data_IF_157079959166
#
_entry.id   IF_157079959166
#
_cell.length_a   1.000
_cell.length_b   1.000
_cell.length_c   1.000
_cell.angle_alpha   90.00
_cell.angle_beta   90.00
_cell.angle_gamma   90.00
#
_symmetry.space_group_name_H-M   'P 1'
#
loop_
_entity.id
_entity.type
_entity.pdbx_description
1 polymer ?
#
# COMPACT_ATOMS: atom_id res chain seq x y z
N UNK A 1 -17.40 -7.61 19.69
CA UNK A 1 -16.75 -7.96 20.58
C UNK A 1 -15.44 -7.88 20.97
N UNK A 2 -14.63 -7.34 20.87
CA UNK A 2 -13.24 -7.04 20.12
C UNK A 2 -12.72 -7.86 20.71
N UNK A 3 -11.90 -8.35 19.81
CA UNK A 3 -10.96 -9.60 20.38
C UNK A 3 -9.32 -9.00 20.46
N UNK A 4 -8.40 -9.97 21.47
CA UNK A 4 -7.08 -9.28 21.66
C UNK A 4 -6.46 -9.18 20.41
N UNK A 5 -7.06 -9.35 18.70
CA UNK A 5 -6.57 -9.07 18.24
C UNK A 5 -6.37 -7.47 17.69
N UNK A 6 -7.67 -6.30 18.41
CA UNK A 6 -7.84 -5.16 18.81
C UNK A 6 -6.76 -4.67 19.44
N UNK A 7 -5.58 -5.42 19.90
CA UNK A 7 -5.23 -4.58 21.34
C UNK A 7 -4.27 -3.27 21.21
N UNK A 8 -3.99 -3.17 19.84
CA UNK A 8 -3.25 -1.70 19.37
C UNK A 8 -4.29 -0.66 19.56
N UNK A 9 -5.33 -0.81 19.21
CA UNK A 9 -6.69 0.15 18.96
C UNK A 9 -7.55 0.43 20.37
N UNK A 10 -6.96 -0.87 21.45
CA UNK A 10 -7.87 -0.92 22.46
C UNK A 10 -6.83 0.34 23.58
N UNK A 11 -5.49 0.06 22.82
CA UNK A 11 -4.79 0.92 23.70
C UNK A 11 -4.57 2.69 23.37
N UNK A 12 -4.67 2.72 21.98
CA UNK A 12 -5.20 3.82 21.59
C UNK A 12 -6.49 4.62 22.25
N UNK A 13 -7.42 4.15 22.33
CA UNK A 13 -8.97 4.31 23.09
C UNK A 13 -8.58 4.91 24.11
N UNK A 14 -7.33 3.64 25.04
CA UNK A 14 -7.41 3.72 26.53
C UNK A 14 -6.92 5.12 26.97
N UNK A 15 -5.36 5.77 25.80
CA UNK A 15 -4.74 6.68 25.86
C UNK A 15 -5.16 7.51 25.86
N UNK A 16 -6.09 7.90 24.64
CA UNK A 16 -7.42 9.24 24.72
C UNK A 16 -7.97 9.03 25.92
N UNK A 17 -9.29 8.28 26.32
CA UNK A 17 -10.12 8.01 27.34
C UNK A 17 -9.16 8.35 29.29
N UNK A 18 -7.73 8.22 28.98
CA UNK A 18 -7.48 8.67 30.03
C UNK A 18 -6.89 9.78 30.53
N UNK A 19 -6.54 10.88 29.55
CA UNK A 19 -6.26 12.04 29.32
C UNK A 19 -7.57 12.92 29.03
N UNK A 20 -8.59 12.43 28.74
CA UNK A 20 -9.62 13.29 29.30
C UNK A 20 -9.83 13.42 30.71
N UNK A 21 -9.25 12.10 31.32
CA UNK A 21 -9.86 12.23 33.00
C UNK A 21 -8.22 12.65 33.51
N UNK A 22 -7.16 13.10 32.60
CA UNK A 22 -6.37 13.71 33.16
C UNK A 22 -5.08 13.50 33.75
N UNK A 23 -5.18 12.08 33.06
CA UNK A 23 -4.37 11.00 33.36
C UNK A 23 -3.55 10.69 32.01
N UNK A 24 -1.83 11.20 32.06
CA UNK A 24 -1.12 11.07 30.92
C UNK A 24 -0.35 9.95 30.95
N UNK A 25 -0.44 9.19 30.08
CA UNK A 25 0.36 8.02 29.43
C UNK A 25 0.60 8.02 28.01
N UNK A 26 1.92 7.52 27.93
CA UNK A 26 2.29 6.99 26.65
C UNK A 26 1.59 5.58 26.39
N UNK A 27 1.75 5.79 25.09
CA UNK A 27 1.85 4.64 24.05
C UNK A 27 1.96 3.32 24.18
N UNK A 28 3.44 3.54 24.69
CA UNK A 28 3.94 2.36 24.98
C UNK A 28 3.05 1.56 26.43
N UNK A 29 3.07 2.71 27.59
CA UNK A 29 2.63 2.05 28.82
C UNK A 29 0.98 1.57 28.63
N UNK A 30 0.64 2.57 27.43
CA UNK A 30 -0.87 2.17 27.37
C UNK A 30 -0.82 0.53 26.56
N UNK A 31 -0.03 0.19 25.78
CA UNK A 31 0.17 -1.21 25.43
C UNK A 31 0.47 -1.95 25.90
N UNK A 32 1.04 -1.87 27.49
CA UNK A 32 1.79 -2.72 28.36
C UNK A 32 0.25 -3.01 29.21
N UNK A 33 -0.29 -1.87 29.34
CA UNK A 33 -1.20 -2.58 30.45
C UNK A 33 -2.65 -3.18 29.71
N UNK A 34 -3.06 -3.13 28.33
CA UNK A 34 -3.72 -3.96 27.19
C UNK A 34 -3.20 -5.26 27.63
N UNK A 35 -1.67 -5.51 27.10
CA UNK A 35 -1.08 -6.64 27.65
C UNK A 35 -1.79 -7.05 29.05
N UNK A 36 -1.41 -6.71 29.74
CA UNK A 36 -1.97 -7.59 31.51
C UNK A 36 -3.09 -7.59 31.53
N UNK A 37 -4.33 -7.29 30.75
CA UNK A 37 -6.01 -7.33 30.59
C UNK A 37 -6.23 -8.32 29.90
N UNK A 38 -5.26 -8.97 28.98
CA UNK A 38 -4.95 -10.28 28.13
C UNK A 38 -4.29 -11.13 28.87
N UNK A 39 -3.67 -11.00 30.57
CA UNK A 39 -3.35 -12.04 31.18
C UNK A 39 -2.22 -12.07 30.57
N UNK A 40 -1.46 -11.56 30.33
CA UNK A 40 0.58 -11.67 29.47
C UNK A 40 1.29 -10.42 30.53
N UNK A 41 2.31 -10.53 30.34
CA UNK A 41 3.25 -10.09 31.31
C UNK A 41 4.03 -8.96 30.25
N UNK A 42 3.86 -8.97 29.25
CA UNK A 42 4.28 -7.49 28.68
C UNK A 42 3.53 -7.72 27.16
N UNK A 43 3.71 -6.85 26.54
CA UNK A 43 2.99 -6.51 25.00
C UNK A 43 3.85 -7.23 24.35
N UNK A 44 5.22 -7.43 24.08
CA UNK A 44 6.29 -8.15 23.46
C UNK A 44 5.04 -9.57 23.15
N UNK A 45 4.91 -10.64 24.15
CA UNK A 45 4.54 -11.32 24.48
C UNK A 45 2.84 -11.30 24.31
N UNK A 46 2.49 -10.76 24.28
CA UNK A 46 0.86 -10.29 23.35
C UNK A 46 0.86 -10.34 21.98
N UNK A 47 1.99 -9.39 21.45
CA UNK A 47 1.76 -8.99 19.72
C UNK A 47 2.19 -10.58 19.34
N UNK A 48 3.96 -11.23 20.28
CA UNK A 48 3.93 -12.53 19.89
C UNK A 48 2.32 -13.18 19.33
N UNK A 49 1.79 -13.49 20.64
CA UNK A 49 0.26 -14.12 20.31
C UNK A 49 -0.57 -13.97 19.54
N UNK A 50 -0.47 -12.47 18.59
CA UNK A 50 -1.78 -11.76 17.76
C UNK A 50 -0.89 -12.91 16.87
N UNK A 51 0.37 -12.31 16.68
CA UNK A 51 0.94 -12.70 15.50
C UNK A 51 0.93 -14.11 15.35
N UNK A 52 0.86 -15.31 15.94
CA UNK A 52 0.86 -16.68 16.35
C UNK A 52 -0.75 -17.21 15.56
N UNK A 53 -1.66 -16.22 16.32
CA UNK A 53 -3.02 -16.59 16.44
C UNK A 53 -3.61 -15.99 15.09
N UNK A 54 -3.21 -15.21 14.85
CA UNK A 54 -3.36 -14.62 13.46
C UNK A 54 -3.53 -15.47 12.19
N UNK A 55 -2.90 -16.88 12.44
CA UNK A 55 -3.28 -17.96 11.55
C UNK A 55 -2.88 -17.99 10.11
N UNK A 56 -1.93 -16.65 9.69
CA UNK A 56 -1.51 -16.51 8.56
C UNK A 56 -0.18 -16.67 8.34
N UNK A 57 0.25 -18.24 7.80
CA UNK A 57 1.69 -18.11 7.64
C UNK A 57 1.90 -16.51 7.24
N UNK A 58 2.65 -16.17 7.88
CA UNK A 58 3.43 -14.92 7.63
C UNK A 58 4.81 -15.62 6.56
N UNK A 59 3.80 -15.06 5.03
CA UNK A 59 4.82 -15.05 3.89
C UNK A 59 6.15 -14.33 3.74
N UNK A 60 7.31 -15.09 3.33
CA UNK A 60 8.51 -14.45 3.19
C UNK A 60 8.43 -13.61 2.78
N UNK A 61 9.33 -12.32 2.79
CA UNK A 61 9.39 -11.18 1.81
C UNK A 61 10.47 -11.21 1.32
N UNK A 62 10.24 -10.80 -0.05
CA UNK A 62 11.30 -10.56 -1.06
C UNK A 62 12.86 -9.81 -0.25
N UNK A 63 13.85 -10.01 -0.46
CA UNK A 63 14.80 -9.04 -0.10
C UNK A 63 14.84 -7.69 -0.30
N UNK A 64 14.61 -7.00 0.34
CA UNK A 64 14.98 -5.72 -0.14
C UNK A 64 13.51 -4.94 -0.13
N UNK A 65 12.45 -6.03 -0.14
CA UNK A 65 11.19 -5.08 -0.09
C UNK A 65 10.21 -5.55 1.06
N UNK A 66 9.22 -4.26 1.64
CA UNK A 66 8.56 -4.41 3.14
C UNK A 66 7.10 -4.30 2.37
N UNK A 67 6.44 -4.29 3.11
CA UNK A 67 4.89 -4.27 3.59
C UNK A 67 4.72 -2.83 4.09
N UNK A 68 3.72 -1.88 3.53
CA UNK A 68 3.07 -0.95 4.06
C UNK A 68 1.45 -0.87 3.72
N UNK A 69 1.37 0.21 3.90
CA UNK A 69 -0.43 0.84 3.63
C UNK A 69 -1.73 0.69 4.55
N UNK A 70 -2.43 1.30 4.87
CA UNK A 70 -3.77 1.28 5.48
C UNK A 70 -4.22 0.14 5.98
N UNK A 71 -4.18 0.01 7.23
CA UNK A 71 -4.42 -1.29 8.02
C UNK A 71 -3.79 -2.65 7.43
N UNK A 72 -2.47 -2.66 7.32
CA UNK A 72 -1.99 -3.71 6.23
C UNK A 72 -1.97 -4.89 7.18
N UNK A 73 -1.89 -5.15 8.67
CA UNK A 73 -2.10 -6.23 9.18
C UNK A 73 -3.43 -6.79 9.38
N UNK A 74 -4.31 -6.58 8.58
CA UNK A 74 -5.58 -7.21 8.20
C UNK A 74 -4.97 -7.67 6.53
N UNK A 75 -3.85 -8.15 6.07
CA UNK A 75 -3.50 -8.56 4.36
C UNK A 75 -2.37 -9.37 5.62
N UNK A 76 -2.26 -10.49 4.20
CA UNK A 76 -1.13 -11.35 4.22
C UNK A 76 -0.19 -10.91 2.95
N UNK A 77 0.77 -10.58 3.08
CA UNK A 77 1.66 -10.41 1.88
C UNK A 77 2.88 -11.06 1.78
N UNK A 78 3.47 -11.39 0.80
CA UNK A 78 5.31 -11.95 0.75
C UNK A 78 5.02 -12.97 -0.87
N UNK A 79 6.29 -13.39 -0.76
CA UNK A 79 6.60 -14.84 -1.92
C UNK A 79 5.36 -15.85 -1.70
N UNK A 80 5.10 -15.95 -3.22
CA UNK A 80 4.15 -17.02 -2.76
C UNK A 80 4.51 -18.68 -2.63
N UNK A 81 4.12 -19.58 -1.66
CA UNK A 81 5.17 -20.73 -1.64
C UNK A 81 4.08 -21.77 -2.82
N UNK A 82 3.09 -21.59 -3.56
CA UNK A 82 2.94 -22.24 -4.25
C UNK A 82 3.18 -22.03 -6.04
N UNK A 83 3.97 -20.58 -6.10
CA UNK A 83 4.59 -20.19 -7.57
C UNK A 83 5.65 -19.66 -7.16
N UNK A 84 6.74 -19.82 -7.47
CA UNK A 84 8.28 -19.18 -7.25
C UNK A 84 7.89 -18.38 -8.39
N UNK A 85 8.85 -17.07 -8.12
CA UNK A 85 8.63 -15.82 -8.35
C UNK A 85 8.12 -14.74 -8.61
N UNK A 86 6.57 -15.30 -7.97
CA UNK A 86 5.12 -14.64 -7.44
C UNK A 86 5.35 -13.87 -6.03
N UNK A 87 4.87 -12.47 -6.13
CA UNK A 87 4.45 -12.61 -4.77
C UNK A 87 3.04 -12.29 -4.62
N UNK A 88 2.25 -12.73 -3.08
CA UNK A 88 0.92 -12.62 -3.37
C UNK A 88 0.87 -11.87 -2.10
N UNK A 89 -0.46 -10.66 -2.40
CA UNK A 89 -1.12 -9.78 -1.19
C UNK A 89 -2.47 -10.64 -1.09
N UNK A 90 -3.55 -11.12 0.20
CA UNK A 90 -4.72 -11.60 0.30
C UNK A 90 -4.86 -10.69 1.59
N UNK A 91 -6.21 -10.18 1.52
CA UNK A 91 -7.22 -9.96 2.85
C UNK A 91 -6.89 -10.75 3.62
N UNK A 92 -7.18 -10.90 4.37
CA UNK A 92 -7.13 -12.15 5.83
C UNK A 92 -8.75 -12.55 5.90
N UNK A 93 -9.28 -13.40 5.70
CA UNK A 93 -10.72 -13.83 6.06
C UNK A 93 -11.55 -13.16 7.10
N UNK A 94 -10.77 -13.65 8.27
CA UNK A 94 -11.17 -13.18 9.49
C UNK A 94 -11.24 -11.06 9.73
N UNK A 95 -10.70 -10.44 8.79
CA UNK A 95 -10.79 -9.43 8.89
C UNK A 95 -11.43 -8.72 7.83
N UNK A 96 -12.01 -9.64 6.70
CA UNK A 96 -12.97 -9.25 5.84
C UNK A 96 -14.51 -8.23 6.20
N UNK A 97 -14.64 -8.12 7.24
CA UNK A 97 -15.98 -7.38 7.60
C UNK A 97 -15.76 -6.18 8.26
N UNK A 98 -14.26 -6.31 8.18
CA UNK A 98 -13.31 -5.14 8.86
C UNK A 98 -12.80 -3.78 7.79
N UNK A 99 -12.80 -4.49 6.55
CA UNK A 99 -11.77 -3.88 5.41
C UNK A 99 -12.94 -2.64 4.99
N UNK A 100 -12.84 -2.10 4.59
CA UNK A 100 -13.33 -0.54 3.90
C UNK A 100 -12.64 -0.15 2.64
N UNK A 101 -12.94 1.06 1.72
CA UNK A 101 -12.63 1.28 0.27
C UNK A 101 -11.57 2.06 0.28
N UNK A 102 -10.84 2.52 1.79
CA UNK A 102 -9.68 2.81 1.60
C UNK A 102 -8.51 2.20 2.39
N UNK A 103 -9.13 0.90 3.20
CA UNK A 103 -7.59 -0.03 3.47
C UNK A 103 -7.17 -0.65 2.22
N UNK A 104 -5.84 -0.49 2.47
CA UNK A 104 -5.09 -1.54 1.32
C UNK A 104 -3.81 -1.95 2.06
N UNK A 105 -2.95 -3.10 1.55
CA UNK A 105 -1.60 -3.37 1.34
C UNK A 105 -0.75 -3.26 0.77
N UNK A 106 0.65 -2.81 0.58
CA UNK A 106 1.25 -2.94 -0.59
C UNK A 106 2.65 -3.88 -0.03
N UNK A 107 3.17 -4.48 -0.57
CA UNK A 107 4.35 -4.85 -1.30
C UNK A 107 5.28 -3.97 -2.04
N UNK A 108 6.46 -3.21 -1.53
CA UNK A 108 7.12 -2.24 -2.28
C UNK A 108 8.51 -2.41 -1.75
N UNK A 109 9.35 -1.52 -2.59
CA UNK A 109 11.03 -1.43 -2.37
C UNK A 109 11.16 -0.51 -2.90
N UNK A 110 11.85 0.74 -2.09
CA UNK A 110 12.54 1.72 -1.85
C UNK A 110 13.86 1.78 -2.50
N UNK A 111 14.23 2.92 -3.39
CA UNK A 111 15.85 2.59 -4.15
C UNK A 111 16.23 4.32 -3.92
N UNK A 112 17.33 4.77 -3.91
CA UNK A 112 18.16 5.66 -3.76
C UNK A 112 17.68 5.53 -5.41
N UNK A 113 17.24 7.60 -5.57
CA UNK A 113 17.49 7.90 -7.13
C UNK A 113 18.78 8.49 -7.55
N UNK A 114 19.74 8.41 -7.21
CA UNK A 114 20.74 9.47 -7.75
C UNK A 114 21.35 8.60 -8.98
N UNK A 115 21.39 7.28 -8.90
CA UNK A 115 21.54 7.24 -10.82
C UNK A 115 20.33 7.20 -11.48
N UNK A 116 19.18 7.78 -11.30
CA UNK A 116 18.79 7.70 -12.16
C UNK A 116 18.04 9.04 -12.62
N UNK A 117 18.25 10.19 -12.15
CA UNK A 117 17.76 11.44 -12.02
C UNK A 117 18.06 11.93 -13.71
N UNK A 118 17.47 12.51 -14.32
CA UNK A 118 17.23 13.16 -15.73
C UNK A 118 16.66 11.97 -16.21
N UNK A 119 16.48 10.67 -15.78
CA UNK A 119 16.28 9.32 -17.36
C UNK A 119 14.66 9.55 -16.75
N UNK A 120 13.94 8.70 -18.11
CA UNK A 120 12.72 8.35 -18.65
C UNK A 120 12.81 6.79 -17.49
N UNK A 121 11.91 6.47 -16.43
CA UNK A 121 11.68 5.08 -16.29
C UNK A 121 10.67 4.76 -16.63
N UNK A 122 10.79 3.41 -17.49
CA UNK A 122 9.51 2.66 -17.46
C UNK A 122 9.94 1.49 -16.31
N UNK A 123 8.38 1.73 -15.68
CA UNK A 123 8.03 0.06 -14.29
C UNK A 123 7.51 -0.77 -15.24
N UNK A 124 7.51 -2.11 -14.72
CA UNK A 124 6.55 -3.00 -15.76
C UNK A 124 6.29 -4.08 -14.89
N UNK A 125 5.33 -4.90 -14.51
CA UNK A 125 4.80 -6.19 -13.51
C UNK A 125 3.64 -6.43 -14.67
N UNK A 126 3.71 -7.99 -14.43
CA UNK A 126 2.55 -8.64 -14.55
C UNK A 126 1.13 -9.06 -13.02
N UNK A 127 0.56 -8.65 -13.45
CA UNK A 127 0.02 -8.73 -12.39
C UNK A 127 -1.78 -9.42 -12.25
N UNK A 128 -2.24 -10.39 -11.57
CA UNK A 128 -3.28 -11.08 -11.51
C UNK A 128 -4.37 -11.21 -10.25
N UNK A 129 -5.60 -11.18 -10.40
CA UNK A 129 -6.46 -10.69 -9.45
C UNK A 129 -7.34 -11.89 -9.00
N UNK A 130 -8.18 -12.37 -7.87
CA UNK A 130 -9.05 -12.87 -7.53
C UNK A 130 -9.90 -12.79 -6.34
N UNK A 131 -10.96 -12.45 -6.79
CA UNK A 131 -12.14 -11.81 -5.98
C UNK A 131 -11.98 -10.07 -5.26
N UNK A 132 -11.02 -9.55 -6.01
CA UNK A 132 -10.61 -8.55 -5.68
C UNK A 132 -11.35 -7.42 -6.05
N UNK A 133 -11.48 -6.26 -5.10
CA UNK A 133 -11.65 -4.78 -5.34
C UNK A 133 -10.88 -4.22 -5.95
N UNK A 134 -9.61 -4.23 -6.39
CA UNK A 134 -8.81 -3.46 -6.29
C UNK A 134 -7.24 -3.75 -6.61
N UNK A 135 -6.30 -4.80 -7.62
CA UNK A 135 -5.17 -4.78 -7.32
C UNK A 135 -4.34 -3.79 -9.05
N UNK A 136 -3.31 -3.52 -8.35
CA UNK A 136 -2.12 -2.77 -9.70
C UNK A 136 -1.02 -2.43 -9.12
N UNK A 137 -0.30 -2.09 -10.02
CA UNK A 137 1.32 -1.32 -9.72
C UNK A 137 1.48 0.30 -9.29
N UNK A 138 2.38 0.70 -8.52
CA UNK A 138 2.34 1.86 -8.44
C UNK A 138 3.40 2.43 -8.32
N UNK A 139 4.43 3.65 -9.04
CA UNK A 139 5.26 3.93 -8.91
C UNK A 139 5.41 5.75 -8.74
N UNK A 140 6.35 6.04 -7.63
CA UNK A 140 6.04 7.24 -6.86
C UNK A 140 7.69 7.34 -6.70
N UNK A 141 8.13 9.17 -7.02
CA UNK A 141 9.12 9.46 -7.01
C UNK A 141 8.96 10.80 -5.87
N UNK A 142 10.07 10.80 -5.25
CA UNK A 142 10.08 12.35 -4.14
C UNK A 142 11.59 12.69 -4.04
N UNK A 143 11.33 13.63 -3.78
CA UNK A 143 12.38 14.91 -3.29
C UNK A 143 12.44 15.38 -1.73
N UNK A 144 13.66 16.04 -1.90
CA UNK A 144 13.58 16.56 -0.14
C UNK A 144 11.85 17.54 0.24
N UNK A 145 11.17 17.62 -0.32
CA UNK A 145 9.99 18.35 -0.38
C UNK A 145 8.95 17.23 -0.61
N UNK A 146 8.79 16.11 -0.40
CA UNK A 146 7.77 15.20 -0.95
C UNK A 146 7.56 14.86 -2.10
N UNK A 147 6.10 14.54 -2.26
CA UNK A 147 6.07 13.95 -3.62
C UNK A 147 6.55 14.73 -4.65
N UNK A 148 6.97 14.21 -6.11
CA UNK A 148 7.43 14.84 -7.20
C UNK A 148 6.85 14.10 -8.54
N UNK A 149 6.67 13.13 -8.40
CA UNK A 149 5.65 12.32 -9.43
C UNK A 149 5.48 11.01 -8.43
N UNK A 150 3.75 10.78 -9.42
CA UNK A 150 3.13 9.78 -8.56
C UNK A 150 2.03 8.90 -9.73
N UNK A 151 2.36 7.64 -10.12
CA UNK A 151 0.87 6.92 -10.90
C UNK A 151 0.94 5.83 -10.10
N UNK A 152 -0.57 5.31 -10.27
CA UNK A 152 -0.66 3.85 -9.78
C UNK A 152 -1.97 3.86 -10.33
N UNK A 153 -2.11 3.96 -11.96
CA UNK A 153 -2.89 3.46 -12.86
C UNK A 153 -4.87 3.79 -12.30
N UNK A 154 -5.10 4.00 -11.73
CA UNK A 154 -6.04 4.08 -11.52
C UNK A 154 -6.99 5.20 -12.07
N UNK A 155 -6.37 6.10 -12.55
CA UNK A 155 -7.19 6.96 -13.58
C UNK A 155 -7.10 6.31 -15.05
N UNK A 156 -6.06 5.10 -15.21
CA UNK A 156 -5.97 4.77 -16.88
C UNK A 156 -7.29 4.12 -17.33
N UNK A 157 -7.31 4.58 -18.35
CA UNK A 157 -8.81 4.23 -19.21
C UNK A 157 -8.49 2.70 -19.55
N UNK A 158 -7.26 2.10 -19.59
CA UNK A 158 -6.84 1.34 -20.42
C UNK A 158 -6.54 -0.20 -19.41
N UNK A 159 -5.34 0.61 -18.69
CA UNK A 159 -4.34 -0.31 -17.94
C UNK A 159 -5.06 -0.17 -16.41
N UNK A 160 -6.45 0.15 -16.00
CA UNK A 160 -6.48 0.62 -14.64
C UNK A 160 -6.15 -0.88 -13.77
N UNK A 161 -6.47 -0.88 -12.32
CA UNK A 161 -6.64 -2.17 -11.65
C UNK A 161 -7.35 -3.04 -12.11
N UNK A 162 -7.00 -4.14 -11.88
CA UNK A 162 -7.76 -5.29 -11.75
C UNK A 162 -8.31 -5.72 -10.87
N UNK A 163 -10.15 -5.87 -11.44
CA UNK A 163 -11.30 -5.76 -10.27
C UNK A 163 -11.84 -7.24 -10.21
N UNK A 164 -12.63 -8.06 -9.23
CA UNK A 164 -13.07 -9.38 -9.04
C UNK A 164 -11.54 -10.49 -9.46
N UNK A 165 -12.41 -11.00 -10.87
CA UNK A 165 -10.87 -12.04 -11.30
C UNK A 165 -10.71 -12.11 -12.27
N UNK A 166 -9.46 -12.14 -12.37
CA UNK A 166 -8.52 -11.98 -13.99
C UNK A 166 -7.28 -12.63 -14.30
N UNK A 167 -6.58 -12.80 -14.93
CA UNK A 167 -5.40 -13.66 -15.41
C UNK A 167 -4.33 -12.48 -15.55
N UNK A 168 -3.47 -13.38 -15.70
CA UNK A 168 -2.29 -12.28 -15.96
C UNK A 168 -2.14 -10.97 -17.03
N UNK A 169 -1.76 -9.87 -16.47
CA UNK A 169 -2.41 -8.75 -17.18
C UNK A 169 -0.75 -8.15 -16.92
N UNK A 170 -0.24 -7.56 -18.09
CA UNK A 170 1.31 -6.95 -18.01
C UNK A 170 0.29 -5.21 -17.26
N UNK A 171 1.23 -4.44 -16.64
CA UNK A 171 0.84 -3.23 -16.25
C UNK A 171 2.02 -2.34 -16.40
N UNK A 172 2.30 -1.17 -17.01
CA UNK A 172 3.05 0.04 -17.28
C UNK A 172 3.08 1.27 -16.28
N UNK A 173 3.99 1.68 -15.83
CA UNK A 173 3.81 3.16 -15.72
C UNK A 173 5.53 3.81 -16.65
N UNK A 174 5.41 4.76 -16.94
CA UNK A 174 6.31 5.66 -17.34
C UNK A 174 6.55 6.99 -16.51
N UNK A 175 7.56 6.98 -16.18
CA UNK A 175 7.54 8.97 -15.08
C UNK A 175 9.30 8.86 -15.65
N UNK A 176 9.27 10.26 -15.29
CA UNK A 176 10.80 11.40 -15.88
C UNK A 176 11.21 11.24 -14.54
N UNK A 177 12.14 11.35 -14.15
CA UNK A 177 13.17 11.38 -12.63
C UNK A 177 13.67 12.67 -12.76
N UNK A 178 13.11 13.70 -11.92
CA UNK A 178 13.30 14.94 -11.53
C UNK A 178 14.92 15.14 -11.18
N UNK A 179 15.79 16.07 -11.66
CA UNK A 179 16.96 16.03 -11.08
C UNK A 179 17.43 16.57 -9.30
N UNK A 180 16.18 16.60 -8.89
CA UNK A 180 15.77 16.95 -7.25
C UNK A 180 15.37 15.48 -6.70
N UNK A 181 14.91 14.61 -7.70
CA UNK A 181 14.93 13.04 -6.79
C UNK A 181 15.95 12.64 -5.78
N UNK A 182 14.95 12.39 -4.30
CA UNK A 182 16.01 11.59 -4.03
C UNK A 182 15.38 10.00 -3.25
N UNK A 183 14.29 9.64 -3.84
CA UNK A 183 13.55 8.17 -3.63
C UNK A 183 12.56 7.95 -4.57
N UNK A 184 13.07 6.49 -5.28
CA UNK A 184 12.10 6.23 -6.27
C UNK A 184 11.16 5.10 -5.33
N UNK A 185 9.97 4.95 -4.86
CA UNK A 185 9.38 3.65 -4.28
C UNK A 185 8.54 2.95 -5.47
N UNK A 186 8.16 1.91 -5.29
CA UNK A 186 7.06 1.49 -6.46
C UNK A 186 6.75 -0.15 -5.67
N UNK A 187 5.72 -0.44 -6.61
CA UNK A 187 5.63 -1.84 -6.26
C UNK A 187 4.06 -1.97 -6.08
N UNK A 188 3.44 -3.33 -5.88
CA UNK A 188 1.95 -3.63 -6.12
C UNK A 188 1.05 -3.74 -4.76
N UNK A 189 -0.08 -3.13 -5.06
CA UNK A 189 -1.01 -3.57 -3.92
C UNK A 189 -2.44 -4.13 -4.36
N UNK A 190 -2.79 -4.10 -2.93
CA UNK A 190 -3.75 -5.18 -2.84
C UNK A 190 -5.21 -3.91 -1.71
N UNK A 191 -6.11 -3.23 -2.55
CA UNK A 191 -7.05 -2.87 -1.85
C UNK A 191 -8.31 -2.81 -1.29
N UNK A 192 -8.87 -2.86 -0.11
CA UNK A 192 -10.08 -3.63 -0.24
C UNK A 192 -9.73 -5.17 0.40
N UNK A 193 -10.93 -5.83 -0.26
CA UNK A 193 -10.35 -7.81 -0.42
C UNK A 193 -10.06 -8.16 -1.39
N UNK A 194 -9.82 -9.56 -1.37
CA UNK A 194 -9.76 -10.48 -2.06
C UNK A 194 -7.97 -10.70 -2.24
N UNK A 195 -7.51 -11.09 -3.21
CA UNK A 195 -6.50 -11.47 -3.12
C UNK A 195 -5.73 -10.89 -4.58
N UNK A 196 -4.26 -10.76 -4.82
CA UNK A 196 -3.87 -10.07 -5.78
C UNK A 196 -1.94 -11.14 -6.40
N UNK A 197 -1.58 -11.14 -7.24
CA UNK A 197 -0.81 -11.43 -7.45
C UNK A 197 0.22 -10.31 -8.48
N UNK A 198 1.55 -10.46 -7.86
CA UNK A 198 2.34 -10.03 -9.04
C UNK A 198 3.87 -10.94 -9.10
N UNK A 199 4.50 -10.45 -10.70
CA UNK A 199 5.36 -11.36 -11.03
C UNK A 199 6.37 -10.63 -12.19
N UNK A 200 7.72 -10.54 -11.90
CA UNK A 200 8.24 -10.17 -13.49
C UNK A 200 8.40 -8.18 -13.49
N UNK A 201 8.68 -7.94 -11.78
CA UNK A 201 9.06 -7.08 -12.03
C UNK A 201 10.35 -6.42 -12.78
N UNK A 202 10.50 -4.89 -13.53
CA UNK A 202 11.38 -4.82 -14.09
C UNK A 202 11.43 -3.13 -14.20
N UNK A 203 12.47 -2.39 -13.65
CA UNK A 203 12.59 -0.96 -13.48
C UNK A 203 13.68 -0.77 -14.64
N UNK A 204 13.47 -0.27 -15.52
CA UNK A 204 14.33 -0.20 -17.09
C UNK A 204 14.43 1.58 -17.20
N UNK A 205 15.37 1.98 -17.59
CA UNK A 205 15.55 3.41 -18.48
C UNK A 205 14.88 2.70 -19.91
N UNK A 206 14.15 4.24 -20.59
CA UNK A 206 14.17 4.52 -21.67
C UNK A 206 13.85 5.97 -22.30
N UNK A 207 14.16 5.56 -23.84
CA UNK A 207 14.31 6.89 -24.04
C UNK A 207 13.04 8.04 -24.70
N UNK A 208 13.21 8.90 -24.68
CA UNK A 208 11.94 10.19 -24.81
C UNK A 208 11.03 9.90 -25.97
N UNK A 209 11.12 8.81 -26.74
CA UNK A 209 9.85 8.23 -27.76
C UNK A 209 9.20 7.02 -26.98
N UNK A 210 9.18 6.82 -25.94
CA UNK A 210 8.57 6.34 -25.19
C UNK A 210 8.17 6.93 -23.82
N UNK A 211 5.81 7.31 -24.27
CA UNK A 211 5.31 8.32 -24.21
C UNK A 211 5.58 8.21 -22.37
N UNK A 212 5.66 8.58 -21.53
CA UNK A 212 5.07 8.79 -20.25
C UNK A 212 3.36 8.71 -20.06
N UNK A 213 3.43 7.93 -19.15
CA UNK A 213 1.82 7.77 -18.46
C UNK A 213 1.20 8.58 -18.49
N UNK A 214 -0.27 8.90 -19.04
CA UNK A 214 -1.31 10.14 -19.12
C UNK A 214 -0.94 10.61 -17.50
N UNK A 215 -0.87 11.72 -17.59
CA UNK A 215 -1.40 12.55 -16.25
C UNK A 215 -2.72 12.94 -16.31
N UNK A 216 -3.01 12.90 -15.30
CA UNK A 216 -4.72 13.67 -15.12
C UNK A 216 -4.93 14.97 -15.94
N UNK A 217 -5.62 14.71 -16.72
CA UNK A 217 -5.87 15.96 -17.77
C UNK A 217 -5.24 17.73 -16.91
N UNK A 218 -4.26 17.95 -18.00
CA UNK A 218 -3.36 19.08 -17.96
C UNK A 218 -4.50 20.51 -16.77
N UNK A 219 -4.85 20.33 -16.24
CA UNK A 219 -5.82 21.74 -15.76
C UNK A 219 -6.13 22.37 -15.83
N UNK A 220 -7.19 23.12 -16.06
CA UNK A 220 -7.91 24.27 -17.04
C UNK A 220 -6.60 25.73 -16.88
N UNK A 221 -6.29 25.98 -17.93
CA UNK A 221 -4.84 27.28 -17.97
C UNK A 221 -5.54 28.38 -17.15
N UNK A 222 -6.90 28.63 -17.26
CA UNK A 222 -7.63 29.26 -16.27
C UNK A 222 -8.63 28.90 -16.24
N UNK A 223 -9.22 29.86 -14.99
CA UNK A 223 -10.57 29.35 -13.99
C UNK A 223 -11.45 29.91 -15.04
N UNK A 224 -12.52 29.17 -15.42
CA UNK A 224 -13.63 29.12 -16.49
C UNK A 224 -14.75 28.62 -15.56
N UNK A 225 -16.37 29.62 -15.83
CA UNK A 225 -17.73 29.16 -15.76
C UNK A 225 -17.41 29.25 -13.49
N UNK A 226 -16.84 30.23 -13.36
CA UNK A 226 -17.02 30.89 -11.80
C UNK A 226 -18.50 30.81 -11.62
N UNK A 227 -19.52 31.29 -12.02
CA UNK A 227 -20.95 31.69 -11.78
C UNK A 227 -22.04 30.33 -11.87
N UNK A 228 -21.34 29.06 -12.89
CA UNK A 228 -22.02 28.28 -12.61
C UNK A 228 -22.80 28.07 -13.50
N UNK A 229 -22.94 29.14 -14.54
CA UNK A 229 -24.35 29.41 -15.98
C UNK A 229 -24.10 28.16 -17.00
N UNK A 230 -25.28 27.97 -16.78
CA UNK A 230 -25.38 27.26 -18.41
C UNK A 230 -25.27 27.69 -19.22
N UNK A 231 -24.02 26.83 -19.92
CA UNK A 231 -24.01 26.87 -21.55
C UNK A 231 -25.10 26.48 -22.58
N UNK A 232 -25.43 27.52 -23.32
CA UNK A 232 -26.45 27.98 -24.43
C UNK A 232 -26.03 26.61 -25.50
#
# INVERSE_FOLDING_TARGET
MHSFMDAKLMAKHLRQGLAERGVELSHSACLELVARQFGVADWNILSARIDAASGGSTLALPDGWHIDGRNAGRYGAGLDPAHAGTVLIASRPECADLLDEADFCTLMQTVDAAAFRGQRLRLRAHIKAEHADGVTIWFRIDGPNGLLRFDNLERSPTDGPLTGSSGWAERTIVLEVPQEAVSLNYGVYLKGRGRGWARGFALDAVDDTVPLSPRIQPGLRAPTNLDFAARA
#
